data_IF_712607138246
#
_entry.id   IF_712607138246
#
_cell.length_a   1.000
_cell.length_b   1.000
_cell.length_c   1.000
_cell.angle_alpha   90.00
_cell.angle_beta   90.00
_cell.angle_gamma   90.00
#
_symmetry.space_group_name_H-M   'P 1'
#
loop_
_entity.id
_entity.type
_entity.pdbx_description
1 polymer ?
#
# COMPACT_ATOMS: atom_id res chain seq x y z
N UNK A 1 -5.85 28.29 -1.17
CA UNK A 1 -4.58 27.31 -0.27
C UNK A 1 -5.66 25.78 -0.67
N UNK A 2 -4.73 24.76 -0.74
CA UNK A 2 -5.62 23.65 -1.02
C UNK A 2 -5.41 22.97 0.14
N UNK A 3 -5.39 23.27 1.19
CA UNK A 3 -5.14 22.30 2.33
C UNK A 3 -4.37 21.02 2.68
N UNK A 4 -3.49 20.75 1.28
CA UNK A 4 -2.20 19.79 1.54
C UNK A 4 -1.07 20.27 2.29
N UNK A 5 -0.44 19.60 2.72
CA UNK A 5 0.89 20.11 3.36
C UNK A 5 2.07 20.43 2.15
N UNK A 6 2.49 21.34 2.46
CA UNK A 6 3.80 21.04 1.61
C UNK A 6 3.69 21.94 0.29
N UNK A 7 2.86 22.67 0.23
CA UNK A 7 2.37 23.05 -0.66
C UNK A 7 2.28 22.23 -2.12
N UNK A 8 1.73 21.17 -1.81
CA UNK A 8 1.37 19.76 -2.39
C UNK A 8 -0.33 19.95 -3.19
N UNK A 9 -0.55 19.78 -4.57
CA UNK A 9 -2.16 19.91 -5.08
C UNK A 9 -2.72 18.68 -4.53
N UNK A 10 -2.21 17.79 -3.97
CA UNK A 10 -2.56 16.11 -3.38
C UNK A 10 -1.89 16.21 -1.92
N UNK A 11 -3.29 15.24 -1.34
CA UNK A 11 -2.60 14.81 -0.18
C UNK A 11 -1.64 13.42 -0.27
N UNK A 12 -0.61 14.20 0.40
CA UNK A 12 0.76 13.02 0.03
C UNK A 12 1.02 12.26 1.02
N UNK A 13 1.25 10.93 1.39
CA UNK A 13 2.14 10.07 2.28
C UNK A 13 2.87 10.53 3.61
N UNK A 14 4.02 11.43 2.68
CA UNK A 14 4.69 11.95 3.42
C UNK A 14 4.05 12.98 4.60
N UNK A 15 3.38 13.86 3.74
CA UNK A 15 2.71 15.19 4.57
C UNK A 15 1.67 15.08 5.30
N UNK A 16 0.86 13.52 4.85
CA UNK A 16 0.06 12.98 6.29
C UNK A 16 0.46 12.61 7.44
N UNK A 17 1.84 12.15 7.03
CA UNK A 17 2.44 11.46 8.50
C UNK A 17 3.28 12.55 9.21
N UNK A 18 4.03 13.65 8.57
CA UNK A 18 4.30 14.70 9.03
C UNK A 18 2.86 15.84 9.67
N UNK A 19 1.93 15.57 9.35
CA UNK A 19 0.80 16.66 10.09
C UNK A 19 0.54 15.85 11.18
N UNK A 20 0.38 14.40 11.04
CA UNK A 20 -0.32 13.38 12.29
C UNK A 20 0.65 13.29 13.57
N UNK A 21 2.15 13.03 12.92
CA UNK A 21 3.32 12.56 13.70
C UNK A 21 4.23 13.24 13.97
N UNK A 22 4.52 14.92 13.29
CA UNK A 22 5.64 15.27 13.45
C UNK A 22 6.65 15.23 12.67
N UNK A 23 6.57 13.98 12.15
CA UNK A 23 7.70 13.58 11.03
C UNK A 23 7.25 12.76 10.11
N UNK A 24 8.59 12.41 9.40
CA UNK A 24 8.57 11.59 8.17
C UNK A 24 8.44 10.23 8.68
N UNK A 25 7.76 8.75 8.80
CA UNK A 25 7.98 7.71 8.73
C UNK A 25 8.44 7.27 7.47
N UNK A 26 8.82 5.81 7.41
CA UNK A 26 9.50 5.02 6.76
C UNK A 26 9.16 3.98 6.60
N UNK A 27 8.64 2.60 5.14
CA UNK A 27 8.07 1.53 5.35
C UNK A 27 9.66 0.92 5.37
N UNK A 28 9.81 -0.30 6.14
CA UNK A 28 10.93 -1.28 5.91
C UNK A 28 9.83 -2.01 6.00
N UNK A 29 10.22 -3.31 4.45
CA UNK A 29 9.89 -4.20 4.44
C UNK A 29 10.03 -5.43 4.59
N UNK A 30 9.50 -6.09 4.91
CA UNK A 30 9.77 -7.49 5.37
C UNK A 30 9.10 -8.76 4.83
N UNK A 31 9.41 -9.85 4.93
CA UNK A 31 9.18 -11.43 4.27
C UNK A 31 8.94 -12.16 5.54
N UNK A 32 7.99 -12.31 5.99
CA UNK A 32 7.55 -13.22 7.32
C UNK A 32 6.85 -14.70 7.18
N UNK A 33 7.08 -15.30 5.65
CA UNK A 33 7.38 -16.70 5.20
C UNK A 33 5.81 -16.98 4.96
N UNK A 34 4.89 -16.01 5.05
CA UNK A 34 3.80 -16.05 4.42
C UNK A 34 3.94 -16.75 3.08
N UNK A 35 2.31 -17.40 3.00
CA UNK A 35 2.13 -18.14 1.70
C UNK A 35 0.49 -16.99 1.18
N UNK A 36 -0.04 -17.55 0.27
CA UNK A 36 -1.28 -17.07 -0.62
C UNK A 36 -2.32 -17.81 -0.76
N UNK A 37 -3.59 -17.76 -0.23
CA UNK A 37 -4.42 -19.00 -0.25
C UNK A 37 -4.79 -19.33 -2.05
N UNK A 38 -4.25 -18.18 -2.78
CA UNK A 38 -4.43 -18.05 -4.33
C UNK A 38 -3.58 -19.20 -4.91
N UNK A 39 -2.43 -19.38 -4.19
CA UNK A 39 -1.16 -20.57 -4.58
C UNK A 39 -1.71 -21.70 -3.76
N UNK A 40 -1.75 -21.87 -2.69
CA UNK A 40 -1.60 -23.43 -2.08
C UNK A 40 -2.76 -24.15 -2.09
N UNK A 41 -3.56 -23.95 -2.99
CA UNK A 41 -4.95 -24.65 -3.33
C UNK A 41 -6.36 -24.41 -2.13
N UNK A 42 -6.16 -23.56 -1.03
CA UNK A 42 -7.36 -22.86 -0.28
C UNK A 42 -8.08 -22.50 -1.36
N UNK A 43 -8.16 -21.51 -1.92
CA UNK A 43 -8.85 -20.52 -2.61
C UNK A 43 -8.60 -20.90 -4.30
N UNK A 44 -7.38 -20.61 -4.93
CA UNK A 44 -6.95 -21.07 -5.89
C UNK A 44 -5.83 -21.62 -6.22
N UNK A 45 -5.22 -21.96 -7.39
CA UNK A 45 -4.12 -22.76 -7.94
C UNK A 45 -3.03 -21.23 -8.61
N UNK A 46 -1.66 -21.10 -8.40
CA UNK A 46 -0.91 -20.48 -9.34
C UNK A 46 -0.75 -19.29 -8.95
N UNK A 47 -1.74 -19.02 -7.91
CA UNK A 47 -1.94 -17.21 -8.12
C UNK A 47 -2.65 -16.32 -8.76
N UNK A 48 -2.24 -15.05 -8.75
CA UNK A 48 -2.68 -14.11 -9.32
C UNK A 48 -1.91 -14.18 -11.06
N UNK A 49 -3.03 -13.67 -11.94
CA UNK A 49 -1.53 -14.06 -13.80
C UNK A 49 -0.43 -13.10 -13.72
N UNK A 50 -0.45 -11.76 -12.85
CA UNK A 50 0.43 -11.15 -12.95
C UNK A 50 1.54 -11.16 -11.57
N UNK A 51 1.26 -12.01 -10.92
CA UNK A 51 2.05 -12.16 -9.64
C UNK A 51 3.67 -12.86 -9.27
N UNK A 52 4.22 -11.59 -9.30
CA UNK A 52 5.57 -12.17 -9.04
C UNK A 52 6.37 -11.76 -7.63
N UNK A 53 6.26 -12.58 -7.04
CA UNK A 53 6.81 -11.29 -5.53
C UNK A 53 8.13 -11.36 -5.60
N UNK A 54 9.49 -12.52 -6.02
CA UNK A 54 10.32 -11.76 -6.20
C UNK A 54 11.29 -10.39 -6.58
N UNK A 55 10.21 -10.46 -7.75
CA UNK A 55 10.11 -8.96 -8.71
C UNK A 55 9.88 -7.78 -7.15
N UNK A 56 9.13 -7.92 -6.62
CA UNK A 56 8.83 -6.50 -5.49
C UNK A 56 9.70 -6.03 -4.22
N UNK A 57 10.31 -7.55 -3.99
CA UNK A 57 11.73 -7.57 -2.53
C UNK A 57 12.51 -6.85 -2.48
N UNK A 58 13.23 -5.95 -1.77
CA UNK A 58 14.82 -5.67 -1.42
C UNK A 58 15.18 -6.34 -1.44
N UNK A 59 16.82 -5.94 -1.65
CA UNK A 59 17.79 -7.60 -0.92
C UNK A 59 17.96 -8.27 0.22
N UNK A 60 17.62 -7.32 1.38
CA UNK A 60 17.44 -7.61 2.73
C UNK A 60 16.13 -7.82 3.63
N UNK A 61 15.14 -8.35 2.51
CA UNK A 61 14.01 -8.82 2.86
C UNK A 61 13.96 -10.16 1.94
N UNK A 62 13.92 -11.61 3.26
CA UNK A 62 14.09 -12.90 2.41
C UNK A 62 13.34 -13.61 3.12
N UNK A 63 12.77 -14.47 2.53
CA UNK A 63 11.95 -15.02 3.68
C UNK A 63 12.74 -16.41 4.59
N UNK A 64 12.90 -16.60 5.69
CA UNK A 64 13.52 -17.42 6.63
C UNK A 64 14.60 -16.66 7.44
N UNK A 65 14.70 -15.37 7.26
CA UNK A 65 15.48 -14.51 7.57
C UNK A 65 14.64 -13.81 8.85
N UNK A 66 15.22 -13.84 10.11
CA UNK A 66 15.14 -13.41 11.29
C UNK A 66 14.59 -11.96 11.30
N UNK A 67 12.91 -11.57 11.29
CA UNK A 67 12.45 -10.39 11.48
C UNK A 67 13.02 -9.10 12.08
N UNK A 68 13.96 -8.97 13.06
CA UNK A 68 14.61 -7.93 13.69
C UNK A 68 15.94 -7.65 13.02
N UNK A 69 16.24 -8.96 12.42
CA UNK A 69 17.59 -9.17 10.88
C UNK A 69 17.45 -8.06 10.12
N UNK A 70 15.88 -8.31 9.53
CA UNK A 70 15.14 -7.76 7.86
C UNK A 70 15.17 -6.05 8.67
N UNK A 71 14.53 -5.66 9.99
CA UNK A 71 15.00 -4.52 10.40
C UNK A 71 15.71 -3.82 10.68
N UNK A 72 16.79 -4.14 11.18
CA UNK A 72 18.27 -3.88 11.40
C UNK A 72 18.62 -3.40 9.60
N UNK A 73 18.62 -4.53 9.23
CA UNK A 73 19.72 -4.41 7.62
C UNK A 73 18.54 -3.25 6.87
N UNK A 74 17.31 -3.18 6.77
CA UNK A 74 16.58 -2.35 6.09
C UNK A 74 16.62 -1.24 6.93
N UNK A 75 16.71 -0.19 8.23
CA UNK A 75 17.43 0.58 8.15
C UNK A 75 18.72 0.83 8.24
N UNK A 76 19.15 0.34 7.88
CA UNK A 76 20.55 0.57 7.02
C UNK A 76 20.57 1.28 5.36
N UNK A 77 19.95 0.32 5.04
CA UNK A 77 19.68 0.22 3.75
C UNK A 77 18.17 1.88 3.16
N UNK A 78 17.77 2.08 4.53
CA UNK A 78 17.04 3.48 4.20
C UNK A 78 17.97 4.79 4.55
N UNK A 79 18.99 4.67 5.65
CA UNK A 79 19.36 5.78 5.72
C UNK A 79 20.46 6.30 4.63
N UNK A 80 20.92 5.12 3.52
CA UNK A 80 21.70 5.85 2.58
C UNK A 80 20.57 6.58 1.68
N UNK A 81 19.08 6.44 1.18
CA UNK A 81 18.32 7.17 0.83
C UNK A 81 17.34 8.16 1.64
N UNK A 82 17.34 7.89 2.93
CA UNK A 82 16.53 8.63 3.61
C UNK A 82 17.16 9.31 4.92
N UNK A 83 18.34 9.80 5.08
CA UNK A 83 19.24 10.26 6.67
C UNK A 83 18.46 10.81 7.91
N UNK A 84 17.71 11.65 7.23
CA UNK A 84 16.71 11.81 8.36
C UNK A 84 15.40 11.24 8.58
N UNK A 85 15.43 10.10 8.38
CA UNK A 85 14.46 8.96 9.12
C UNK A 85 14.96 8.84 9.94
N UNK A 86 13.90 8.69 11.54
CA UNK A 86 14.28 8.04 12.69
C UNK A 86 13.68 7.34 13.28
N UNK A 87 12.28 7.20 12.93
CA UNK A 87 11.52 5.98 13.12
C UNK A 87 10.71 5.39 11.92
N UNK A 88 10.37 3.95 12.00
CA UNK A 88 10.06 3.02 10.91
C UNK A 88 8.38 2.19 10.92
N UNK A 89 8.08 1.90 9.82
CA UNK A 89 6.79 1.20 10.31
C UNK A 89 7.32 -0.34 9.36
N UNK A 90 7.42 -1.29 10.38
CA UNK A 90 7.63 -2.85 9.84
C UNK A 90 6.51 -2.62 8.90
N UNK A 91 6.57 -3.41 7.45
CA UNK A 91 5.69 -3.47 6.25
C UNK A 91 5.87 -4.54 6.19
N UNK A 92 5.11 -5.38 6.31
CA UNK A 92 4.58 -6.95 5.98
C UNK A 92 4.11 -7.13 4.52
N UNK A 93 4.61 -7.21 3.42
CA UNK A 93 4.99 -6.94 2.45
C UNK A 93 4.25 -8.06 1.62
N UNK A 94 5.11 -9.33 1.70
CA UNK A 94 5.09 -10.76 1.23
C UNK A 94 3.87 -11.72 1.22
N UNK A 95 3.24 -11.79 -0.09
CA UNK A 95 1.87 -12.23 -0.17
C UNK A 95 0.76 -11.91 0.66
N UNK A 96 0.50 -12.42 1.52
CA UNK A 96 -0.92 -12.86 2.65
C UNK A 96 -0.81 -12.50 3.87
N UNK A 97 -0.34 -11.46 4.53
CA UNK A 97 0.41 -11.57 5.87
C UNK A 97 -0.52 -11.30 6.83
N UNK A 98 -1.90 -11.85 6.92
CA UNK A 98 -2.85 -12.57 7.66
C UNK A 98 -3.61 -13.52 7.45
N UNK A 99 -2.97 -14.36 6.75
CA UNK A 99 -3.14 -15.47 6.38
C UNK A 99 -2.24 -16.75 7.03
N UNK A 100 -2.72 -17.06 7.97
CA UNK A 100 -2.39 -18.40 9.32
C UNK A 100 -2.95 -18.19 10.54
N UNK A 101 -2.72 -18.89 11.67
CA UNK A 101 -3.37 -18.85 12.93
C UNK A 101 -2.81 -17.28 13.56
N UNK A 102 -3.83 -17.25 14.30
CA UNK A 102 -3.81 -15.84 15.26
C UNK A 102 -2.43 -15.71 16.19
N UNK A 103 -2.22 -16.74 16.76
CA UNK A 103 -1.62 -16.92 17.64
C UNK A 103 0.10 -16.90 17.14
N UNK A 104 0.79 -17.45 15.70
CA UNK A 104 1.63 -16.65 14.56
C UNK A 104 1.55 -15.58 14.51
N UNK A 105 0.13 -14.79 13.97
CA UNK A 105 0.09 -13.55 13.71
C UNK A 105 0.59 -12.40 14.98
N UNK A 106 0.00 -12.90 16.23
CA UNK A 106 0.67 -12.34 17.46
C UNK A 106 1.99 -11.74 17.87
N UNK A 107 2.19 -13.25 17.77
CA UNK A 107 4.18 -13.62 17.57
C UNK A 107 5.13 -12.61 16.96
N UNK A 108 4.60 -12.78 15.54
CA UNK A 108 5.52 -11.82 14.54
C UNK A 108 5.14 -10.76 14.52
N UNK A 109 4.13 -10.11 14.58
CA UNK A 109 3.67 -8.78 15.29
C UNK A 109 4.09 -7.78 16.07
N UNK A 110 4.24 -8.84 17.05
CA UNK A 110 4.40 -8.52 18.91
C UNK A 110 6.58 -8.06 19.03
N UNK A 111 7.32 -9.42 17.79
CA UNK A 111 8.35 -9.40 17.70
C UNK A 111 8.97 -8.17 17.20
N UNK A 112 8.21 -7.67 15.99
CA UNK A 112 9.05 -6.36 14.97
C UNK A 112 8.26 -5.24 16.01
N UNK A 113 7.49 -5.29 16.81
CA UNK A 113 6.80 -3.97 17.51
C UNK A 113 7.74 -4.05 19.09
N UNK A 114 8.41 -5.18 19.11
CA UNK A 114 9.73 -5.02 20.54
C UNK A 114 10.77 -3.81 20.03
N UNK A 115 11.29 -3.87 18.48
CA UNK A 115 12.42 -3.11 18.33
C UNK A 115 12.29 -1.54 18.53
N UNK A 116 13.32 -0.95 19.00
CA UNK A 116 13.06 0.24 19.18
C UNK A 116 13.10 1.45 18.45
N UNK A 117 13.26 0.98 16.98
CA UNK A 117 13.10 1.69 16.04
C UNK A 117 12.05 2.21 14.95
N UNK A 118 10.41 1.02 15.60
CA UNK A 118 9.63 0.40 14.92
C UNK A 118 8.59 1.20 15.94
N UNK A 119 7.75 2.61 14.96
CA UNK A 119 6.62 2.79 15.51
C UNK A 119 5.41 2.37 15.41
N UNK A 120 5.17 1.21 14.60
CA UNK A 120 3.92 0.26 13.83
C UNK A 120 3.86 -0.57 12.83
N UNK A 121 2.92 -1.20 12.06
CA UNK A 121 3.07 -1.88 11.36
C UNK A 121 1.95 -1.83 10.15
N UNK A 122 2.59 -2.09 9.17
CA UNK A 122 1.60 -1.96 7.85
C UNK A 122 1.30 -3.68 7.42
N UNK A 123 0.01 -4.20 7.29
CA UNK A 123 0.07 -5.34 7.03
C UNK A 123 -0.47 -4.98 5.17
N UNK A 124 0.31 -5.85 4.72
CA UNK A 124 0.03 -5.87 3.36
C UNK A 124 -1.01 -7.28 2.97
N UNK A 125 -2.34 -7.30 2.55
CA UNK A 125 -3.23 -8.74 2.42
C UNK A 125 -3.96 -8.57 1.58
N UNK A 126 -4.43 -9.77 1.40
CA UNK A 126 -5.66 -10.04 0.75
C UNK A 126 -7.39 -9.84 1.95
N UNK A 127 -8.39 -9.28 0.70
CA UNK A 127 -9.71 -8.88 1.53
C UNK A 127 -9.79 -10.02 2.10
N UNK A 128 -10.18 -11.41 1.62
CA UNK A 128 -10.57 -12.85 1.95
C UNK A 128 -9.59 -13.70 2.91
N UNK A 129 -8.70 -12.76 3.50
CA UNK A 129 -7.76 -13.45 4.87
C UNK A 129 -8.07 -12.89 6.06
N UNK A 130 -8.91 -12.00 6.24
CA UNK A 130 -9.48 -11.35 7.38
C UNK A 130 -9.95 -11.76 8.06
N UNK A 131 -10.42 -11.73 9.55
CA UNK A 131 -12.12 -12.03 10.15
C UNK A 131 -12.13 -11.44 11.34
N UNK A 132 -12.95 -11.28 12.56
CA UNK A 132 -13.26 -10.65 13.28
C UNK A 132 -11.96 -10.37 14.32
N UNK A 133 -11.92 -11.80 14.07
CA UNK A 133 -10.67 -12.00 15.78
C UNK A 133 -9.39 -11.38 15.23
N UNK A 134 -9.47 -11.48 14.21
CA UNK A 134 -7.68 -10.95 13.78
C UNK A 134 -8.07 -9.13 13.93
N UNK A 135 -9.20 -9.38 13.38
CA UNK A 135 -8.96 -7.29 13.18
C UNK A 135 -9.83 -6.75 14.91
N UNK A 136 -10.16 -8.03 15.56
CA UNK A 136 -10.29 -7.49 16.92
C UNK A 136 -9.08 -7.21 17.55
N UNK A 137 -7.79 -8.38 17.07
CA UNK A 137 -6.51 -8.26 18.13
C UNK A 137 -5.67 -6.63 17.33
N UNK A 138 -5.67 -7.03 15.83
CA UNK A 138 -5.49 -5.44 15.67
C UNK A 138 -6.04 -4.19 16.53
N UNK A 139 -6.77 -4.17 16.29
CA UNK A 139 -7.31 -2.80 17.07
C UNK A 139 -7.20 -2.80 18.01
N UNK A 140 -6.84 -3.71 19.17
CA UNK A 140 -6.47 -4.05 20.25
C UNK A 140 -5.02 -3.30 20.32
N UNK A 141 -4.32 -3.43 19.37
CA UNK A 141 -2.85 -3.04 19.08
C UNK A 141 -3.08 -1.79 18.67
N UNK A 142 -3.84 -0.75 18.11
CA UNK A 142 -3.88 0.35 17.43
C UNK A 142 -4.75 1.09 18.82
N UNK A 143 -5.49 0.67 19.20
CA UNK A 143 -5.69 1.32 20.93
C UNK A 143 -4.64 1.20 22.03
N UNK A 144 -3.44 0.65 22.16
CA UNK A 144 -2.78 0.37 22.77
C UNK A 144 -3.25 -0.63 24.16
N UNK A 145 -4.18 -1.25 24.08
CA UNK A 145 -4.88 -1.94 25.08
C UNK A 145 -4.03 -3.46 24.91
N UNK A 146 -3.83 -3.78 23.41
CA UNK A 146 -2.73 -5.36 23.65
C UNK A 146 -1.40 -3.93 23.61
N UNK A 147 -0.28 -4.79 24.26
CA UNK A 147 1.36 -4.32 24.76
C UNK A 147 0.80 -2.99 26.04
N UNK A 148 -0.19 -3.18 26.64
CA UNK A 148 0.25 -2.40 27.43
C UNK A 148 1.72 -1.71 28.24
N UNK A 149 2.22 -0.83 27.81
CA UNK A 149 3.64 -0.54 28.63
C UNK A 149 4.64 -0.54 27.19
N UNK A 150 4.06 -0.92 26.17
CA UNK A 150 4.88 -0.54 24.53
C UNK A 150 5.25 0.58 24.85
N UNK A 151 4.54 2.02 24.85
CA UNK A 151 5.10 3.20 24.55
C UNK A 151 6.61 3.53 25.84
N UNK A 152 5.84 2.77 27.17
CA UNK A 152 7.23 3.38 28.18
C UNK A 152 8.57 2.25 27.82
N UNK A 153 8.04 1.33 26.96
CA UNK A 153 9.43 0.22 26.59
C UNK A 153 9.85 0.91 25.14
N UNK A 154 9.91 1.74 24.14
CA UNK A 154 10.09 2.51 23.19
C UNK A 154 10.79 3.51 23.84
N UNK A 155 10.01 4.62 24.63
CA UNK A 155 10.66 5.57 25.07
C UNK A 155 12.11 5.56 25.96
N UNK A 156 12.02 4.32 26.64
CA UNK A 156 13.21 3.67 27.41
C UNK A 156 14.32 3.43 27.10
N UNK A 157 14.27 2.64 25.82
CA UNK A 157 15.06 1.87 24.76
C UNK A 157 16.08 2.49 24.83
N UNK A 158 17.65 1.69 25.27
CA UNK A 158 18.73 2.34 25.32
C UNK A 158 19.41 2.04 23.82
N UNK A 159 19.22 2.85 22.64
CA UNK A 159 19.43 2.77 21.63
C UNK A 159 21.22 3.09 21.49
N UNK A 160 22.04 2.67 20.11
CA UNK A 160 23.57 2.99 20.16
C UNK A 160 24.07 4.13 19.32
N UNK A 161 22.17 5.19 18.80
CA UNK A 161 22.85 6.31 18.56
C UNK A 161 21.73 7.15 19.39
N UNK A 162 21.42 8.78 18.91
CA UNK A 162 21.02 9.72 19.81
C UNK A 162 19.28 9.25 18.97
N UNK A 163 18.22 8.33 20.55
CA UNK A 163 17.16 8.60 19.68
C UNK A 163 16.46 10.16 19.75
N UNK A 164 16.25 10.17 18.84
CA UNK A 164 15.00 11.09 18.57
C UNK A 164 13.89 11.17 19.43
N UNK A 165 13.04 11.54 20.02
CA UNK A 165 12.10 11.52 21.06
C UNK A 165 10.87 10.99 20.20
N UNK A 166 10.55 9.56 20.63
CA UNK A 166 9.08 9.43 19.88
C UNK A 166 8.26 10.75 20.16
N UNK A 167 7.58 10.56 18.78
CA UNK A 167 6.63 11.88 18.71
C UNK A 167 5.29 12.00 20.00
N UNK A 168 5.20 12.92 20.73
CA UNK A 168 4.30 13.24 21.80
C UNK A 168 3.02 12.31 21.60
N UNK A 169 2.84 12.71 20.15
CA UNK A 169 1.25 12.41 19.15
C UNK A 169 1.09 10.64 19.29
N UNK A 170 2.17 10.25 19.18
CA UNK A 170 2.18 8.57 19.55
C UNK A 170 1.67 8.26 20.38
N UNK A 171 0.55 7.49 21.02
CA UNK A 171 0.40 7.14 22.30
C UNK A 171 -0.29 5.34 22.32
N UNK A 172 -0.34 4.96 20.88
CA UNK A 172 -0.35 3.65 20.95
C UNK A 172 0.44 2.83 19.64
N UNK A 173 1.10 2.17 19.08
CA UNK A 173 1.22 1.25 17.61
C UNK A 173 0.79 2.01 16.84
N UNK A 174 1.54 2.77 15.46
CA UNK A 174 0.33 2.92 14.10
C UNK A 174 0.22 1.41 13.86
N UNK A 175 -1.06 0.82 13.43
CA UNK A 175 -1.52 0.00 12.68
C UNK A 175 -2.04 0.27 11.39
N UNK A 176 -1.85 -0.21 10.25
CA UNK A 176 -2.34 0.05 9.18
C UNK A 176 -2.59 -1.66 8.79
N UNK A 177 -3.92 -1.84 7.77
CA UNK A 177 -4.19 -3.01 6.80
C UNK A 177 -4.14 -2.35 5.57
N UNK A 178 -3.55 -2.51 4.60
CA UNK A 178 -3.50 -2.58 3.48
C UNK A 178 -4.03 -3.96 2.55
N UNK A 179 -5.29 -3.53 1.91
CA UNK A 179 -5.55 -4.91 0.99
C UNK A 179 -5.09 -4.80 -0.51
N UNK A 180 -4.81 -5.56 -0.90
CA UNK A 180 -4.12 -5.66 -2.35
C UNK A 180 -5.97 -5.95 -3.62
N UNK A 181 -6.32 -4.94 -3.17
CA UNK A 181 -7.83 -5.17 -3.97
C UNK A 181 -7.69 -4.85 -5.75
N UNK A 182 -7.05 -4.39 -5.99
CA UNK A 182 -6.48 -4.43 -7.55
C UNK A 182 -7.08 -3.97 -8.35
N UNK A 183 -8.39 -4.04 -8.24
CA UNK A 183 -9.65 -3.71 -9.09
C UNK A 183 -10.57 -3.76 -8.92
N UNK A 184 -11.71 -2.45 -8.91
CA UNK A 184 -12.83 -2.54 -8.74
C UNK A 184 -14.07 -3.44 -9.61
N UNK A 185 -13.53 -3.76 -10.75
CA UNK A 185 -14.50 -4.26 -11.48
C UNK A 185 -14.30 -5.71 -11.58
N UNK A 186 -15.22 -6.52 -11.30
CA UNK A 186 -15.38 -8.43 -10.85
C UNK A 186 -15.08 -8.97 -12.26
N UNK A 187 -14.94 -8.30 -13.44
CA UNK A 187 -14.64 -9.40 -14.60
C UNK A 187 -13.37 -9.04 -14.59
N UNK A 188 -12.69 -8.33 -14.43
CA UNK A 188 -11.23 -7.71 -14.38
C UNK A 188 -10.83 -8.83 -13.31
N UNK A 189 -11.07 -8.82 -12.19
CA UNK A 189 -10.87 -9.18 -10.99
C UNK A 189 -10.51 -11.02 -11.34
N UNK A 190 -11.31 -11.74 -11.82
CA UNK A 190 -11.90 -12.82 -12.29
C UNK A 190 -11.06 -13.32 -13.31
N UNK A 191 -10.64 -12.44 -14.48
CA UNK A 191 -9.62 -12.44 -15.65
C UNK A 191 -8.59 -12.99 -14.80
N UNK A 192 -8.24 -12.19 -14.07
CA UNK A 192 -6.18 -12.21 -13.24
C UNK A 192 -6.29 -12.90 -12.43
N UNK A 193 -7.59 -14.06 -12.19
CA UNK A 193 -7.18 -14.87 -11.05
C UNK A 193 -7.45 -14.72 -9.30
N UNK A 194 -7.95 -13.20 -8.95
CA UNK A 194 -7.85 -12.27 -8.36
C UNK A 194 -7.44 -13.71 -6.37
N UNK A 195 -9.24 -14.22 -7.12
CA UNK A 195 -10.09 -15.07 -5.89
C UNK A 195 -10.35 -14.73 -5.23
N UNK A 196 -10.99 -13.19 -5.55
CA UNK A 196 -11.91 -12.44 -4.47
C UNK A 196 -13.25 -11.57 -5.30
N UNK A 197 -14.27 -10.98 -4.93
CA UNK A 197 -14.94 -10.49 -5.37
C UNK A 197 -14.83 -8.67 -5.14
N UNK A 198 -14.89 -7.42 -5.49
CA UNK A 198 -14.92 -6.30 -5.36
C UNK A 198 -16.06 -5.67 -3.84
N UNK A 199 -16.64 -6.82 -4.30
CA UNK A 199 -17.86 -6.89 -2.75
C UNK A 199 -17.16 -7.52 -1.48
N UNK A 200 -16.24 -8.56 -1.57
CA UNK A 200 -15.72 -9.29 -0.56
C UNK A 200 -14.38 -8.12 -0.04
N UNK A 201 -13.75 -7.13 -0.89
CA UNK A 201 -13.04 -6.47 -0.25
C UNK A 201 -13.55 -5.09 0.06
N UNK A 202 -14.69 -4.65 -0.27
CA UNK A 202 -15.54 -3.74 0.31
C UNK A 202 -15.88 -3.80 2.21
N UNK A 203 -16.59 -4.95 2.03
CA UNK A 203 -16.87 -5.73 3.24
C UNK A 203 -15.25 -6.11 4.14
N UNK A 204 -13.96 -6.14 3.68
CA UNK A 204 -12.77 -6.39 4.65
C UNK A 204 -12.71 -4.69 5.24
N UNK A 205 -12.86 -4.07 3.83
CA UNK A 205 -12.26 -2.25 4.38
C UNK A 205 -13.58 -1.91 5.27
N UNK A 206 -14.53 -1.90 5.48
CA UNK A 206 -15.71 -1.54 6.13
C UNK A 206 -15.40 -2.26 7.88
N UNK A 207 -15.42 -3.20 8.20
CA UNK A 207 -15.23 -4.22 9.20
C UNK A 207 -13.65 -3.42 9.62
N UNK A 208 -12.98 -3.64 9.03
CA UNK A 208 -11.80 -2.28 9.75
C UNK A 208 -11.39 -1.35 9.83
N UNK A 209 -12.38 -0.35 9.34
CA UNK A 209 -12.32 0.59 9.40
C UNK A 209 -13.30 0.90 10.60
N UNK A 210 -14.55 -0.08 10.72
CA UNK A 210 -15.28 0.04 12.31
C UNK A 210 -14.44 -0.20 13.04
N UNK A 211 -13.60 -0.71 13.22
CA UNK A 211 -12.23 -1.09 14.36
C UNK A 211 -11.60 0.05 15.16
N UNK A 212 -11.76 1.06 13.83
CA UNK A 212 -11.03 2.85 14.11
C UNK A 212 -9.09 2.06 13.64
N UNK A 213 -9.17 0.97 12.92
CA UNK A 213 -8.19 0.55 12.08
C UNK A 213 -7.66 1.44 10.80
N UNK A 214 -6.30 1.92 10.87
CA UNK A 214 -6.53 2.67 9.11
C UNK A 214 -6.19 1.55 8.27
N UNK A 215 -6.95 2.10 7.31
CA UNK A 215 -7.55 1.36 5.93
C UNK A 215 -6.31 1.55 4.95
N UNK A 216 -5.34 0.91 3.74
CA UNK A 216 -5.20 1.38 2.69
C UNK A 216 -5.41 -0.05 1.85
N UNK A 217 -5.22 0.55 0.38
CA UNK A 217 -5.53 -0.01 -0.70
C UNK A 217 -4.61 0.24 -1.78
N UNK A 218 -4.28 -1.38 -2.51
CA UNK A 218 -3.56 -0.96 -3.85
C UNK A 218 -4.77 -1.03 -5.16
N UNK A 219 -4.50 -0.57 -6.37
CA UNK A 219 -5.00 -0.51 -7.39
C UNK A 219 -4.07 -1.02 -8.43
N UNK A 220 -4.21 -1.62 -9.34
CA UNK A 220 -3.54 -2.24 -10.43
C UNK A 220 -3.70 -1.23 -11.82
N UNK A 221 -2.82 -0.07 -12.44
CA UNK A 221 -3.73 0.33 -13.45
C UNK A 221 -3.43 0.09 -14.83
N UNK A 222 -4.23 -0.69 -15.61
CA UNK A 222 -3.56 -0.86 -17.03
C UNK A 222 -4.09 -2.64 -17.46
N UNK A 223 -4.54 -3.28 -16.07
CA UNK A 223 -5.29 -4.69 -16.14
C UNK A 223 -6.16 -5.21 -17.57
N UNK A 224 -5.86 -6.00 -17.70
CA UNK A 224 -6.60 -6.78 -19.10
C UNK A 224 -7.87 -6.17 -19.30
N UNK A 225 -8.23 -5.85 -20.65
CA UNK A 225 -9.44 -5.42 -20.60
C UNK A 225 -10.44 -4.27 -20.11
N UNK A 226 -9.16 -3.52 -19.09
CA UNK A 226 -9.74 -2.45 -18.67
C UNK A 226 -9.51 -1.46 -19.35
N UNK A 227 -10.40 -0.25 -19.87
CA UNK A 227 -10.38 0.76 -20.33
C UNK A 227 -10.01 2.45 -19.52
N UNK A 228 -9.27 3.50 -20.06
CA UNK A 228 -9.09 4.98 -19.14
C UNK A 228 -10.32 5.16 -18.48
N UNK A 229 -11.25 5.00 -19.53
CA UNK A 229 -12.73 5.42 -18.82
C UNK A 229 -13.37 4.51 -17.39
N UNK A 230 -13.57 3.14 -17.85
CA UNK A 230 -13.15 2.06 -16.62
C UNK A 230 -12.58 2.63 -15.66
N UNK A 231 -11.26 3.10 -15.65
CA UNK A 231 -9.92 3.15 -14.43
C UNK A 231 -10.80 4.33 -14.09
N UNK A 232 -11.51 5.72 -15.03
CA UNK A 232 -11.63 6.71 -13.94
C UNK A 232 -12.92 6.52 -13.54
N UNK A 233 -13.76 6.04 -13.98
CA UNK A 233 -15.10 5.43 -13.42
C UNK A 233 -14.75 4.92 -11.64
N UNK A 234 -14.09 4.17 -11.53
CA UNK A 234 -13.73 3.21 -10.12
C UNK A 234 -13.69 4.51 -8.86
N UNK A 235 -12.76 5.19 -9.56
CA UNK A 235 -12.56 6.90 -8.57
C UNK A 235 -13.66 6.86 -7.69
N UNK A 236 -14.90 6.96 -8.00
CA UNK A 236 -16.22 7.21 -7.02
C UNK A 236 -16.14 5.79 -6.57
N UNK A 237 -16.25 4.23 -6.61
CA UNK A 237 -16.44 3.27 -5.66
C UNK A 237 -14.96 3.30 -4.87
N UNK A 238 -13.60 3.43 -5.24
CA UNK A 238 -13.00 3.85 -4.26
C UNK A 238 -12.72 5.00 -3.33
N UNK A 239 -13.68 6.19 -3.71
CA UNK A 239 -13.87 7.21 -2.73
C UNK A 239 -15.01 7.07 -1.56
N UNK A 240 -15.82 5.78 -1.93
CA UNK A 240 -16.72 5.63 -1.26
C UNK A 240 -16.18 4.76 0.19
N UNK A 241 -15.42 3.36 -0.01
CA UNK A 241 -14.85 3.03 0.61
C UNK A 241 -14.55 3.72 2.21
N UNK A 242 -14.34 3.15 3.33
CA UNK A 242 -13.69 4.63 3.97
C UNK A 242 -12.06 3.55 4.22
N UNK A 243 -11.36 4.02 3.32
CA UNK A 243 -9.91 3.79 3.02
C UNK A 243 -9.18 5.13 3.67
N UNK A 244 -8.29 5.32 4.21
CA UNK A 244 -7.36 6.16 4.83
C UNK A 244 -6.39 6.57 3.21
N UNK A 245 -6.21 5.83 2.75
CA UNK A 245 -4.86 5.91 1.66
C UNK A 245 -5.41 4.57 0.66
N UNK A 246 -4.77 5.19 -0.32
CA UNK A 246 -4.52 4.18 -1.70
C UNK A 246 -3.29 4.54 -2.11
N UNK A 247 -2.99 3.50 -3.08
CA UNK A 247 -1.37 3.22 -3.95
C UNK A 247 -2.14 2.90 -5.53
N UNK A 248 -1.66 3.53 -5.88
CA UNK A 248 -1.82 3.22 -7.66
C UNK A 248 -0.35 2.52 -8.13
N UNK A 249 -0.54 1.61 -8.73
CA UNK A 249 0.65 1.31 -9.67
C UNK A 249 0.04 1.13 -11.23
N UNK A 250 0.98 1.67 -12.31
CA UNK A 250 0.90 1.14 -13.19
C UNK A 250 1.27 -0.31 -13.52
N UNK A 251 0.45 -1.07 -14.67
CA UNK A 251 0.20 -2.29 -14.70
C UNK A 251 2.31 -2.54 -14.99
N UNK A 252 3.20 -3.71 -14.27
CA UNK A 252 3.76 -3.99 -15.28
C UNK A 252 4.58 -5.40 -15.29
N UNK A 253 4.47 -5.61 -16.91
CA UNK A 253 4.70 -7.06 -17.24
C UNK A 253 5.84 -7.84 -16.95
N UNK A 254 5.61 -8.31 -15.44
CA UNK A 254 6.40 -9.85 -14.83
C UNK A 254 7.39 -10.51 -15.92
N UNK A 255 8.24 -10.82 -16.09
CA UNK A 255 8.76 -12.22 -16.82
C UNK A 255 8.18 -13.47 -16.32
N UNK A 256 8.19 -14.22 -17.01
CA UNK A 256 7.30 -15.82 -16.28
C UNK A 256 6.27 -15.97 -15.96
N UNK A 257 5.25 -14.55 -15.49
CA UNK A 257 3.80 -14.67 -15.71
C UNK A 257 3.27 -15.15 -16.53
N UNK A 258 1.79 -15.65 -16.35
CA UNK A 258 0.68 -15.71 -17.10
C UNK A 258 0.60 -14.75 -18.09
N UNK A 259 0.58 -13.40 -17.46
CA UNK A 259 0.03 -12.09 -18.11
C UNK A 259 0.94 -11.43 -18.99
N UNK A 260 2.58 -11.91 -18.89
CA UNK A 260 3.75 -11.88 -19.78
C UNK A 260 3.35 -12.91 -20.90
N UNK A 261 2.90 -13.69 -21.19
CA UNK A 261 2.14 -14.63 -22.39
C UNK A 261 0.65 -13.77 -22.80
N UNK A 262 0.21 -13.48 -21.76
CA UNK A 262 -0.72 -12.83 -22.36
C UNK A 262 -0.55 -11.34 -22.74
N UNK A 263 0.05 -10.79 -22.59
CA UNK A 263 0.43 -9.46 -23.71
C UNK A 263 1.32 -9.46 -24.55
N UNK A 264 2.11 -10.69 -24.69
CA UNK A 264 2.87 -10.97 -25.86
C UNK A 264 1.80 -11.55 -27.05
N UNK A 265 0.39 -12.23 -26.98
CA UNK A 265 -0.46 -12.58 -27.53
C UNK A 265 -1.39 -11.61 -27.75
N UNK A 266 -1.70 -10.29 -27.11
CA UNK A 266 -2.57 -9.37 -27.51
C UNK A 266 -2.49 -8.62 -26.92
N UNK A 267 -1.52 -7.69 -27.06
CA UNK A 267 -0.72 -6.12 -26.44
C UNK A 267 -1.76 -5.08 -26.08
N UNK A 268 -3.21 -4.64 -27.28
CA UNK A 268 -4.08 -4.34 -27.39
C UNK A 268 -4.96 -4.35 -26.30
N UNK A 269 -5.45 -5.33 -25.43
CA UNK A 269 -5.75 -5.56 -24.32
C UNK A 269 -5.81 -4.43 -22.89
N UNK A 270 -4.16 -4.17 -23.26
CA UNK A 270 -3.68 -3.79 -21.68
C UNK A 270 -3.49 -2.00 -22.07
N UNK A 271 -4.26 -1.17 -21.42
CA UNK A 271 -4.14 0.03 -21.18
C UNK A 271 -2.93 0.66 -20.73
N UNK A 272 -1.74 0.63 -21.48
CA UNK A 272 0.05 1.00 -21.35
C UNK A 272 0.45 2.15 -21.78
N UNK A 273 0.04 3.40 -21.33
CA UNK A 273 0.49 4.94 -21.73
C UNK A 273 1.92 5.25 -21.89
N UNK A 274 2.12 5.46 -22.73
CA UNK A 274 3.39 6.59 -22.26
C UNK A 274 3.43 7.51 -21.22
N UNK A 275 4.73 8.32 -20.74
CA UNK A 275 4.87 8.42 -19.26
C UNK A 275 3.78 9.73 -19.26
N UNK A 276 4.28 10.59 -20.04
CA UNK A 276 3.33 11.87 -20.17
C UNK A 276 1.91 11.95 -20.70
N UNK A 277 1.38 10.69 -21.00
CA UNK A 277 -0.42 10.46 -21.01
C UNK A 277 -1.05 10.13 -19.64
N UNK A 278 0.47 9.06 -18.81
CA UNK A 278 -0.37 8.49 -17.45
C UNK A 278 0.38 9.18 -16.64
N UNK A 279 1.00 10.60 -16.57
CA UNK A 279 1.15 11.59 -15.71
C UNK A 279 -0.75 12.01 -15.84
N UNK A 280 -0.88 12.67 -16.86
CA UNK A 280 -2.18 13.15 -17.40
C UNK A 280 -3.34 12.36 -16.58
N UNK A 281 -2.86 10.76 -17.08
CA UNK A 281 -4.32 10.25 -16.47
C UNK A 281 -4.03 10.06 -14.86
N UNK A 282 -3.03 9.99 -14.42
CA UNK A 282 -3.29 10.12 -12.60
C UNK A 282 -3.91 11.21 -11.99
N UNK A 283 -3.34 12.51 -12.91
CA UNK A 283 -4.11 13.67 -12.73
C UNK A 283 -5.70 13.71 -12.74
N UNK A 284 -6.22 13.12 -13.53
CA UNK A 284 -7.82 13.03 -13.51
C UNK A 284 -7.88 11.64 -12.86
N UNK A 285 -7.40 11.08 -12.09
CA UNK A 285 -7.61 9.93 -11.34
C UNK A 285 -8.23 10.93 -9.87
N UNK A 286 -6.98 11.69 -9.49
CA UNK A 286 -6.29 12.89 -8.61
C UNK A 286 -7.45 13.60 -8.35
N UNK A 287 -8.14 13.94 -9.25
CA UNK A 287 -9.61 15.13 -9.32
C UNK A 287 -10.47 14.87 -8.97
N UNK A 288 -10.93 12.99 -9.02
CA UNK A 288 -12.09 12.08 -8.92
C UNK A 288 -12.38 12.19 -7.87
N UNK A 289 -10.70 11.69 -7.20
CA UNK A 289 -10.75 11.28 -5.49
C UNK A 289 -10.86 11.91 -4.29
N UNK A 290 -11.82 11.71 -3.47
CA UNK A 290 -12.08 12.74 -2.11
C UNK A 290 -10.57 12.78 -1.58
N UNK A 291 -10.58 14.54 -1.27
CA UNK A 291 -9.67 15.26 -0.93
C UNK A 291 -8.64 14.82 0.23
N UNK A 292 -9.55 13.97 1.53
CA UNK A 292 -8.98 13.15 2.63
C UNK A 292 -8.24 12.05 2.17
N UNK A 293 -8.47 10.99 1.72
CA UNK A 293 -7.60 10.12 1.19
C UNK A 293 -6.32 10.55 0.68
N UNK A 294 -5.26 9.80 1.37
CA UNK A 294 -3.94 10.19 1.04
C UNK A 294 -3.40 9.31 0.06
N UNK A 295 -2.73 9.86 -1.01
CA UNK A 295 -1.73 9.15 -1.83
C UNK A 295 -0.74 8.31 -1.61
N UNK A 296 -0.56 7.07 -1.65
CA UNK A 296 1.21 6.37 -0.77
C UNK A 296 2.39 6.33 -2.08
N UNK A 297 1.70 6.08 -3.07
CA UNK A 297 1.96 5.69 -4.60
C UNK A 297 1.50 6.14 -5.49
N UNK A 298 1.70 6.53 -6.95
CA UNK A 298 1.17 6.67 -8.13
C UNK A 298 2.03 5.65 -9.34
N UNK A 299 2.85 5.46 -8.93
CA UNK A 299 4.09 4.57 -9.66
C UNK A 299 4.75 3.72 -8.65
N UNK A 300 4.84 2.12 -9.38
CA UNK A 300 5.45 1.12 -8.78
C UNK A 300 6.92 1.03 -9.40
N UNK A 301 8.13 0.40 -8.71
CA UNK A 301 9.33 0.71 -9.64
C UNK A 301 9.38 -1.20 -9.48
N UNK A 302 10.28 -1.86 -10.53
CA UNK A 302 10.17 -3.41 -10.52
C UNK A 302 11.91 -3.18 -11.51
N UNK A 303 13.01 -3.67 -10.57
CA UNK A 303 14.04 -3.67 -11.21
C UNK A 303 13.86 -4.38 -12.75
N UNK A 304 14.75 -3.85 -13.43
CA UNK A 304 14.57 -4.46 -15.36
C UNK A 304 14.89 -5.96 -15.63
N UNK A 305 15.68 -6.68 -14.55
CA UNK A 305 16.04 -8.00 -14.55
C UNK A 305 14.50 -9.03 -14.51
N UNK A 306 13.08 -7.90 -14.19
CA UNK A 306 12.12 -8.71 -14.38
C UNK A 306 10.94 -8.63 -15.14
N UNK A 307 11.05 -7.84 -16.17
CA UNK A 307 10.20 -7.28 -16.79
C UNK A 307 11.14 -7.49 -18.21
N UNK A 308 10.10 -7.33 -18.86
CA UNK A 308 11.02 -7.42 -20.62
C UNK A 308 10.70 -6.22 -21.03
N UNK A 309 10.32 -5.06 -20.93
CA UNK A 309 10.40 -3.71 -21.14
C UNK A 309 10.09 -2.85 -20.45
N UNK A 310 10.54 -1.62 -20.12
CA UNK A 310 10.61 -0.40 -19.30
C UNK A 310 9.66 0.79 -20.80
N UNK A 311 8.75 0.60 -20.59
CA UNK A 311 8.09 2.22 -21.59
C UNK A 311 7.95 2.95 -21.18
N UNK A 312 8.84 3.38 -20.05
CA UNK A 312 9.13 4.69 -19.52
C UNK A 312 10.88 4.58 -19.42
N UNK A 313 11.47 4.13 -19.79
CA UNK A 313 12.93 3.58 -19.37
C UNK A 313 13.26 3.47 -17.91
N UNK A 314 14.09 3.98 -17.57
CA UNK A 314 14.68 4.07 -15.86
C UNK A 314 14.10 5.36 -15.65
N UNK A 315 13.05 5.66 -15.40
CA UNK A 315 12.37 6.57 -14.53
C UNK A 315 11.91 6.23 -13.18
N UNK A 316 12.86 7.07 -12.25
CA UNK A 316 12.64 6.48 -10.85
C UNK A 316 11.46 7.26 -10.16
N UNK A 317 10.58 6.72 -8.91
CA UNK A 317 9.58 7.34 -8.33
C UNK A 317 9.92 8.49 -8.10
N UNK A 318 10.77 9.25 -7.34
CA UNK A 318 10.62 10.19 -7.00
C UNK A 318 10.61 11.60 -8.91
N UNK A 319 11.45 10.83 -9.34
CA UNK A 319 11.23 12.05 -10.72
C UNK A 319 9.59 11.69 -11.30
N UNK A 320 9.06 11.16 -11.58
CA UNK A 320 7.35 10.55 -11.92
C UNK A 320 6.85 11.33 -10.53
N UNK A 321 6.80 11.46 -9.60
CA UNK A 321 6.37 12.73 -7.88
C UNK A 321 6.62 13.85 -8.94
N UNK A 322 8.18 14.10 -8.99
CA UNK A 322 8.28 15.87 -9.63
C UNK A 322 7.45 16.20 -10.70
N UNK A 323 7.65 15.09 -11.72
CA UNK A 323 6.93 15.28 -13.24
C UNK A 323 5.23 15.90 -12.76
N UNK A 324 4.99 15.26 -11.97
CA UNK A 324 3.47 15.19 -11.20
C UNK A 324 2.85 15.87 -10.66
N UNK A 325 4.23 16.30 -10.05
CA UNK A 325 3.60 17.90 -8.83
C UNK A 325 3.75 19.25 -9.83
N UNK A 326 4.89 19.15 -10.97
CA UNK A 326 4.52 20.19 -12.00
C UNK A 326 3.25 20.03 -12.51
N UNK A 327 3.29 18.85 -13.66
CA UNK A 327 1.81 19.48 -14.14
C UNK A 327 0.25 19.36 -13.72
N UNK A 328 0.35 19.21 -12.07
CA UNK A 328 -0.49 19.69 -11.34
C UNK A 328 -0.70 21.46 -11.63
N UNK A 329 0.92 21.81 -11.37
CA UNK A 329 0.72 23.27 -11.17
C UNK A 329 0.28 23.83 -12.82
N UNK A 330 0.82 23.41 -14.15
CA UNK A 330 0.34 23.45 -15.26
C UNK A 330 -0.79 23.65 -15.40
N UNK A 331 -1.28 22.66 -15.00
CA UNK A 331 -3.13 22.52 -15.38
C UNK A 331 -3.70 23.46 -14.00
N UNK A 332 -3.20 23.74 -12.96
CA UNK A 332 -4.05 24.73 -12.41
C UNK A 332 -5.10 24.16 -11.67
N UNK A 333 -4.63 22.80 -10.98
CA UNK A 333 -5.58 21.46 -10.70
C UNK A 333 -5.31 21.02 -9.46
N UNK A 334 -6.20 20.02 -8.35
CA UNK A 334 -5.52 19.58 -7.47
C UNK A 334 -6.26 18.30 -6.96
N UNK A 335 -6.36 17.56 -6.47
CA UNK A 335 -7.01 16.44 -5.91
C UNK A 335 -8.05 16.83 -5.21
N UNK A 336 -9.50 15.80 -5.79
CA UNK A 336 -10.86 16.15 -5.45
C UNK A 336 -11.20 17.29 -5.97
N UNK A 337 -10.61 18.61 -6.96
CA UNK A 337 -11.57 19.02 -8.06
C UNK A 337 -12.67 19.01 -7.84
N UNK A 338 -12.92 17.62 -9.12
CA UNK A 338 -14.08 17.04 -10.03
C UNK A 338 -15.14 16.09 -8.76
N UNK A 339 -14.15 15.93 -7.40
CA UNK A 339 -15.21 14.91 -6.55
C UNK A 339 -16.44 15.62 -5.78
N UNK A 340 -17.64 15.02 -6.20
CA UNK A 340 -18.88 15.25 -5.80
C UNK A 340 -19.33 13.89 -4.65
N UNK A 341 -19.51 14.43 -3.22
CA UNK A 341 -19.71 13.76 -2.68
C UNK A 341 -20.84 12.94 -3.10
N UNK A 342 -21.09 11.72 -2.45
CA UNK A 342 -22.76 10.93 -2.94
C UNK A 342 -23.92 11.28 -2.28
N UNK A 343 -24.47 11.81 -2.84
CA UNK A 343 -26.03 12.28 -2.39
C UNK A 343 -26.02 11.32 -0.75
N UNK A 344 -26.16 11.58 0.43
CA UNK A 344 -26.69 10.83 1.61
C UNK A 344 -28.07 10.31 0.77
N UNK A 345 -28.52 9.04 0.01
CA UNK A 345 -30.02 9.44 -0.36
C UNK A 345 -30.18 8.12 -1.43
N UNK A 346 -29.11 7.25 -2.01
CA UNK A 346 -29.27 5.97 -3.11
C UNK A 346 -28.43 4.92 -2.53
N UNK A 347 -28.94 4.39 -1.07
CA UNK A 347 -28.88 2.64 -1.35
C UNK A 347 -29.65 2.05 -1.05
N UNK A 348 -29.70 1.87 -2.70
CA UNK A 348 -31.07 0.67 -3.01
C UNK A 348 -30.27 -0.63 -3.29
#
# INVERSE_FOLDING_TARGET
MFGFSEGKRYNSFVGYYRRRYGERLQKLVLDAGFSCPNRDGTVGRGGCTYCDNAAFHPGYSTPGKPLLTQIDEGIEFQKVRYPRARHYLAYFQAYSNTYGPLDRLKALYEEVLSHPEVVGIVIGTRPDCVDEKKLDYLAGLASGRVLSGWLRSLRQAPGPTVQAPVPDTLTAPIVVVEYGIESCHDSTLRHINRGHSFECARKAVEMTAERGIDTGAHFILGLPGETREMLLDQCGLISSLPLRSVKFHQLQIVRGTVMEKEYAADPSAFYRPGLDEYLDFVIDILERLRPDLYIERVAGEVPPRFVNDTPWGLVRNFEILRLLDKRLEERDTWQGRLYSKPSSGQTS
#
